data_IF_897123892850
#
_entry.id   IF_897123892850
#
_cell.length_a   1.000
_cell.length_b   1.000
_cell.length_c   1.000
_cell.angle_alpha   90.00
_cell.angle_beta   90.00
_cell.angle_gamma   90.00
#
_symmetry.space_group_name_H-M   'P 1'
#
loop_
_entity.id
_entity.type
_entity.pdbx_description
1 polymer ?
#
# COMPACT_ATOMS: atom_id res chain seq x y z
N UNK A 1 -8.04 -0.76 6.47
CA UNK A 1 -7.06 0.57 5.85
C UNK A 1 -7.97 1.98 6.59
N UNK A 2 -9.18 1.98 6.04
CA UNK A 2 -9.95 2.92 6.42
C UNK A 2 -10.59 3.22 7.98
N UNK A 3 -10.34 2.12 8.69
CA UNK A 3 -10.48 1.98 10.06
C UNK A 3 -9.34 2.29 10.99
N UNK A 4 -8.30 2.35 10.39
CA UNK A 4 -7.11 2.52 10.84
C UNK A 4 -6.81 4.54 10.67
N UNK A 5 -7.24 4.31 9.28
CA UNK A 5 -6.97 6.25 9.54
C UNK A 5 -7.93 7.06 9.92
N UNK A 6 -9.25 6.38 10.70
CA UNK A 6 -10.32 7.05 11.54
C UNK A 6 -9.51 7.36 12.71
N UNK A 7 -8.76 6.06 13.58
CA UNK A 7 -8.34 6.20 14.29
C UNK A 7 -6.98 7.40 14.66
N UNK A 8 -5.95 7.95 13.51
CA UNK A 8 -5.36 8.98 13.48
C UNK A 8 -5.93 10.53 13.00
N UNK A 9 -7.40 10.31 12.47
CA UNK A 9 -7.92 11.79 12.55
C UNK A 9 -9.49 11.81 13.34
N UNK A 10 -9.59 13.41 13.62
CA UNK A 10 -10.73 13.29 14.34
C UNK A 10 -12.13 13.55 13.81
N UNK A 11 -11.47 13.73 12.70
CA UNK A 11 -13.18 14.46 11.45
C UNK A 11 -12.82 12.46 10.41
N UNK A 12 -14.33 12.15 10.43
CA UNK A 12 -14.65 11.65 9.43
C UNK A 12 -14.20 11.74 7.85
N UNK A 13 -14.71 13.09 7.67
CA UNK A 13 -14.57 13.80 6.13
C UNK A 13 -12.68 13.58 5.89
N UNK A 14 -11.72 13.60 6.90
CA UNK A 14 -10.24 13.81 6.84
C UNK A 14 -10.15 12.09 6.72
N UNK A 15 -10.36 10.94 7.55
CA UNK A 15 -10.14 9.86 7.36
C UNK A 15 -10.35 9.36 5.98
N UNK A 16 -11.68 9.51 5.38
CA UNK A 16 -12.07 8.97 4.37
C UNK A 16 -11.02 9.75 2.61
N UNK A 17 -10.64 11.33 3.15
CA UNK A 17 -9.81 12.05 2.13
C UNK A 17 -8.41 11.04 2.02
N UNK A 18 -7.51 10.64 3.31
CA UNK A 18 -6.13 10.05 3.58
C UNK A 18 -6.93 9.03 2.63
N UNK A 19 -7.93 7.93 3.33
CA UNK A 19 -7.73 7.18 2.67
C UNK A 19 -8.01 6.61 1.53
N UNK A 20 -8.77 7.53 0.65
CA UNK A 20 -8.84 7.78 -0.68
C UNK A 20 -7.50 7.87 -1.83
N UNK A 21 -6.70 9.00 -0.87
CA UNK A 21 -5.31 9.25 -1.63
C UNK A 21 -4.66 8.54 -1.53
N UNK A 22 -4.58 7.39 -0.08
CA UNK A 22 -3.79 6.27 -0.47
C UNK A 22 -4.08 5.01 -1.31
N UNK A 23 -5.63 4.96 -1.47
CA UNK A 23 -6.10 4.35 -2.23
C UNK A 23 -5.67 4.84 -3.59
N UNK A 24 -5.70 6.21 -4.68
CA UNK A 24 -5.24 6.69 -5.49
C UNK A 24 -3.75 5.96 -5.94
N UNK A 25 -2.64 6.61 -4.65
CA UNK A 25 -1.08 6.65 -4.64
C UNK A 25 -0.93 5.05 -4.50
N UNK A 26 -1.36 4.13 -4.12
CA UNK A 26 -1.09 2.45 -4.31
C UNK A 26 -1.55 2.23 -5.93
N UNK A 27 -2.59 2.41 -6.53
CA UNK A 27 -3.03 2.56 -7.55
C UNK A 27 -1.30 2.89 -9.00
N UNK A 28 -0.64 4.10 -8.60
CA UNK A 28 0.46 4.56 -9.32
C UNK A 28 2.01 3.70 -8.72
N UNK A 29 1.37 2.86 -7.74
CA UNK A 29 2.72 2.18 -7.46
C UNK A 29 3.63 1.32 -8.13
N UNK A 30 3.55 0.36 -9.49
CA UNK A 30 4.10 0.10 -10.43
C UNK A 30 4.71 0.69 -10.95
N UNK A 31 3.98 2.63 -11.37
CA UNK A 31 4.49 3.46 -11.90
C UNK A 31 5.89 4.12 -11.03
N UNK A 32 5.54 4.23 -10.11
CA UNK A 32 6.79 4.88 -9.07
C UNK A 32 8.12 3.65 -9.32
N UNK A 33 7.92 2.51 -8.71
CA UNK A 33 8.76 1.30 -9.37
C UNK A 33 9.52 1.25 -10.60
N UNK A 34 8.77 1.75 -11.52
CA UNK A 34 9.04 1.63 -12.93
C UNK A 34 10.26 2.78 -13.06
N UNK A 35 9.72 4.29 -12.67
CA UNK A 35 10.52 5.03 -12.45
C UNK A 35 12.00 4.72 -12.13
N UNK A 36 11.54 4.35 -10.46
CA UNK A 36 13.02 4.15 -9.66
C UNK A 36 13.99 3.07 -10.49
N UNK A 37 12.95 2.27 -11.54
CA UNK A 37 14.67 1.43 -11.97
C UNK A 37 15.00 1.97 -13.02
N UNK A 38 14.71 2.71 -13.58
CA UNK A 38 15.30 3.25 -15.47
C UNK A 38 15.67 4.49 -14.73
N UNK A 39 15.61 4.91 -13.68
CA UNK A 39 16.52 6.44 -12.59
C UNK A 39 17.78 6.10 -12.78
N UNK A 40 18.57 6.81 -13.71
CA UNK A 40 20.09 6.62 -13.62
C UNK A 40 20.78 7.55 -12.06
N UNK A 41 20.08 8.48 -11.69
CA UNK A 41 20.03 8.98 -10.38
C UNK A 41 19.59 8.50 -8.67
N UNK A 42 20.84 8.41 -7.80
CA UNK A 42 20.42 7.27 -6.41
C UNK A 42 19.12 7.34 -6.38
N UNK A 43 18.76 9.41 -5.97
CA UNK A 43 17.83 9.73 -4.94
C UNK A 43 16.74 9.44 -5.60
N UNK A 44 16.10 9.53 -6.79
CA UNK A 44 15.28 9.32 -7.74
C UNK A 44 14.79 7.40 -7.27
N UNK A 45 16.09 6.73 -7.21
CA UNK A 45 15.98 5.48 -6.66
C UNK A 45 15.60 4.85 -5.79
N UNK A 46 16.37 5.57 -4.83
CA UNK A 46 15.52 5.35 -3.21
C UNK A 46 14.45 6.08 -3.45
N UNK A 47 14.10 7.11 -3.39
CA UNK A 47 12.48 7.13 -3.33
C UNK A 47 11.45 6.44 -3.55
N UNK A 48 11.69 5.97 -4.96
CA UNK A 48 10.74 4.91 -5.30
C UNK A 48 10.92 3.66 -4.54
N UNK A 49 12.05 3.20 -4.04
CA UNK A 49 12.12 2.29 -3.07
C UNK A 49 11.70 1.90 -2.28
N UNK A 50 11.44 3.22 -1.14
CA UNK A 50 10.75 3.04 0.31
C UNK A 50 9.30 3.58 -0.29
N UNK A 51 9.04 4.60 -1.45
CA UNK A 51 7.13 4.58 -1.73
C UNK A 51 6.58 3.08 -2.51
N UNK A 52 7.63 2.04 -2.60
CA UNK A 52 7.01 0.93 -3.60
C UNK A 52 6.97 0.01 -2.06
N UNK A 53 7.40 0.42 -0.65
CA UNK A 53 7.17 -0.76 0.14
C UNK A 53 6.34 0.17 1.05
N UNK A 54 6.13 1.78 1.13
CA UNK A 54 5.18 2.15 1.79
C UNK A 54 4.17 2.04 1.36
N UNK A 55 3.56 1.75 -0.05
CA UNK A 55 1.95 2.14 -0.31
C UNK A 55 1.71 0.93 -0.74
N UNK A 56 0.66 0.63 -0.97
CA UNK A 56 0.00 -0.57 -1.24
C UNK A 56 0.01 -0.93 -2.83
N UNK A 57 0.66 -2.12 -3.60
CA UNK A 57 0.36 -2.36 -4.84
C UNK A 57 -0.89 -2.80 -5.54
N UNK A 58 -1.41 -2.22 -6.04
CA UNK A 58 -3.22 -2.70 -6.02
C UNK A 58 -3.19 -3.53 -7.14
N UNK A 59 -2.27 -3.08 -8.15
CA UNK A 59 -2.10 -3.95 -9.26
C UNK A 59 -1.73 -5.66 -9.66
N UNK A 60 -1.20 -6.23 -7.91
CA UNK A 60 -0.96 -6.73 -7.81
C UNK A 60 -2.73 -7.51 -7.80
N UNK A 61 -3.69 -7.20 -7.62
CA UNK A 61 -5.01 -7.42 -7.63
C UNK A 61 -6.25 -7.03 -8.43
N UNK A 62 -5.84 -6.87 -9.67
CA UNK A 62 -6.13 -6.78 -10.88
C UNK A 62 -6.20 -7.37 -11.85
N UNK A 63 -7.52 -8.16 -11.43
CA UNK A 63 -7.76 -9.60 -11.92
C UNK A 63 -7.92 -9.13 -13.27
N UNK A 64 -8.09 -8.19 -14.25
CA UNK A 64 -8.15 -7.82 -15.49
C UNK A 64 -6.85 -8.03 -16.35
N UNK A 65 -6.06 -8.02 -15.44
CA UNK A 65 -4.54 -7.68 -15.91
C UNK A 65 -3.90 -8.57 -15.56
N UNK A 66 -4.54 -9.64 -14.70
CA UNK A 66 -3.75 -11.17 -14.65
C UNK A 66 -4.41 -12.25 -15.53
N UNK A 67 -5.16 -11.94 -16.47
CA UNK A 67 -6.04 -12.77 -17.54
C UNK A 67 -5.11 -12.41 -18.82
N UNK A 68 -4.07 -10.86 -19.12
CA UNK A 68 -3.91 -10.55 -20.13
C UNK A 68 -2.01 -10.72 -19.79
N UNK A 69 -1.49 -11.35 -18.57
CA UNK A 69 -0.07 -11.36 -18.39
C UNK A 69 -0.13 -12.67 -18.97
N UNK A 70 1.22 -13.06 -19.66
CA UNK A 70 1.66 -13.97 -20.68
C UNK A 70 2.89 -14.55 -19.82
N UNK A 71 2.18 -15.74 -18.40
CA UNK A 71 2.98 -16.12 -17.35
C UNK A 71 2.48 -16.86 -16.20
N UNK A 72 3.16 -17.34 -15.55
CA UNK A 72 2.35 -18.09 -14.32
C UNK A 72 2.35 -16.89 -13.34
N UNK A 73 0.85 -16.64 -12.71
CA UNK A 73 0.63 -16.62 -11.69
C UNK A 73 0.99 -16.63 -10.21
N UNK A 74 2.33 -15.78 -9.61
CA UNK A 74 2.45 -16.36 -8.52
C UNK A 74 1.35 -15.63 -7.40
N UNK A 75 0.84 -16.51 -7.32
CA UNK A 75 -0.43 -16.72 -5.90
C UNK A 75 0.48 -16.23 -4.77
N UNK A 76 1.37 -17.13 -4.21
CA UNK A 76 2.55 -16.99 -3.53
C UNK A 76 2.69 -15.74 -3.19
N UNK A 77 3.29 -15.27 -3.89
CA UNK A 77 3.74 -13.55 -3.53
C UNK A 77 2.12 -12.83 -3.01
N UNK A 78 1.04 -13.02 -3.59
CA UNK A 78 0.08 -12.07 -3.53
C UNK A 78 -0.34 -12.54 -2.19
N UNK A 79 -0.39 -13.46 -1.62
CA UNK A 79 -0.93 -14.29 -0.57
C UNK A 79 0.05 -13.42 0.75
N UNK A 80 1.32 -13.54 1.03
CA UNK A 80 2.32 -13.26 1.39
C UNK A 80 2.36 -11.89 1.66
N UNK A 81 2.14 -10.61 0.22
CA UNK A 81 1.94 -9.49 0.62
C UNK A 81 0.63 -8.98 1.19
N UNK A 82 -0.37 -9.72 1.15
CA UNK A 82 -1.72 -9.29 1.43
C UNK A 82 -1.20 -9.81 3.08
N UNK A 83 -1.04 -10.47 3.55
CA UNK A 83 -0.77 -11.31 4.88
C UNK A 83 0.20 -9.98 5.87
N UNK A 84 1.38 -9.37 5.23
CA UNK A 84 2.44 -8.59 5.60
C UNK A 84 1.77 -7.26 5.35
N UNK A 85 1.17 -6.68 4.59
CA UNK A 85 0.47 -5.03 5.24
C UNK A 85 -1.04 -5.50 5.57
N UNK A 86 -1.93 -6.18 5.42
CA UNK A 86 -2.43 -6.58 6.77
C UNK A 86 -2.45 -6.74 7.93
N UNK A 87 -1.56 -7.21 8.41
CA UNK A 87 -0.78 -7.97 9.75
C UNK A 87 -0.52 -5.98 10.26
N UNK A 88 0.45 -5.25 8.97
CA UNK A 88 1.13 -3.74 9.30
C UNK A 88 -0.09 -3.08 10.04
N UNK A 89 -1.39 -3.20 8.81
CA UNK A 89 -2.28 -1.90 9.59
C UNK A 89 -3.25 -2.74 11.28
N UNK A 90 -3.27 -3.89 10.83
CA UNK A 90 -3.79 -4.74 12.09
C UNK A 90 -3.22 -4.40 13.36
N UNK A 91 -1.82 -4.62 13.42
CA UNK A 91 -0.92 -4.56 14.21
C UNK A 91 -1.03 -3.03 14.65
N UNK A 92 -0.53 -2.19 13.67
CA UNK A 92 -0.75 -0.39 14.49
C UNK A 92 -2.14 0.05 14.38
N UNK A 93 -3.42 -0.86 14.10
CA UNK A 93 -4.09 -0.28 15.11
C UNK A 93 -4.44 -0.95 16.55
N UNK A 94 -4.00 -1.90 16.71
CA UNK A 94 -4.24 -2.70 17.78
C UNK A 94 -3.16 -1.95 18.97
N UNK A 95 -1.67 -1.33 18.41
CA UNK A 95 -0.94 -0.60 19.26
C UNK A 95 -1.51 1.17 19.68
N UNK A 96 -2.54 1.37 18.71
CA UNK A 96 -3.36 2.72 19.07
C UNK A 96 -4.44 2.49 19.76
N UNK A 97 -4.78 1.12 19.91
CA UNK A 97 -6.21 0.93 20.75
C UNK A 97 -5.77 1.12 22.08
N UNK A 98 -4.24 0.11 22.12
CA UNK A 98 -3.84 -0.08 23.75
C UNK A 98 -3.66 0.84 24.26
N UNK A 99 -3.18 2.46 23.54
CA UNK A 99 -3.04 3.71 24.38
C UNK A 99 -4.07 4.60 24.38
N UNK A 100 -5.16 4.45 23.99
CA UNK A 100 -6.09 4.95 24.32
C UNK A 100 -7.47 4.29 25.27
N UNK A 101 -7.36 3.29 25.77
CA UNK A 101 -7.76 2.73 27.01
C UNK A 101 -7.84 3.41 28.29
N UNK A 102 -6.87 4.39 28.67
CA UNK A 102 -6.53 5.42 29.71
C UNK A 102 -7.27 6.64 29.37
#
# INVERSE_FOLDING_TARGET
MAIFFSFLTTSLVSSLVISFSFWILGHFSPEISFIGKYSRTLLPKIIARILGLILPNFSLYNWREMGTQVGVIDWSKIVIYTLIYGLSFFLGSYLLFRKKEF
#
